data_IF_444881705384
#
_entry.id   IF_444881705384
#
_cell.length_a   1.000
_cell.length_b   1.000
_cell.length_c   1.000
_cell.angle_alpha   90.00
_cell.angle_beta   90.00
_cell.angle_gamma   90.00
#
_symmetry.space_group_name_H-M   'P 1'
#
loop_
_entity.id
_entity.type
_entity.pdbx_description
1 polymer ?
#
# COMPACT_ATOMS: atom_id res chain seq x y z
N UNK A 1 -24.20 -7.36 -11.93
CA UNK A 1 -24.77 -8.72 -12.15
C UNK A 1 -23.90 -9.52 -11.40
N UNK A 2 -24.32 -10.62 -10.93
CA UNK A 2 -24.03 -11.72 -10.60
C UNK A 2 -22.77 -12.44 -10.72
N UNK A 3 -21.52 -12.37 -10.51
CA UNK A 3 -20.21 -12.97 -10.78
C UNK A 3 -20.30 -14.45 -10.13
N UNK A 4 -20.15 -15.12 -10.84
CA UNK A 4 -19.49 -16.81 -10.77
C UNK A 4 -17.99 -16.80 -10.09
N UNK A 5 -17.85 -17.68 -8.89
CA UNK A 5 -16.99 -18.01 -8.55
C UNK A 5 -16.71 -19.66 -8.68
N UNK A 6 -15.61 -20.06 -9.17
CA UNK A 6 -14.99 -21.65 -9.15
C UNK A 6 -13.96 -21.55 -8.05
N UNK A 7 -13.95 -22.31 -7.56
CA UNK A 7 -13.01 -22.63 -5.96
C UNK A 7 -13.07 -24.25 -6.14
N UNK A 8 -11.97 -24.62 -5.52
CA UNK A 8 -11.56 -25.76 -5.89
C UNK A 8 -11.62 -26.06 -3.54
N UNK A 9 -11.96 -27.22 -3.32
CA UNK A 9 -12.02 -26.85 -1.61
C UNK A 9 -10.40 -27.29 -1.33
N UNK A 10 -9.30 -27.03 -1.57
CA UNK A 10 -7.98 -26.64 -1.58
C UNK A 10 -8.08 -25.16 -1.16
N UNK A 11 -8.36 -24.57 -2.16
CA UNK A 11 -7.96 -23.46 -2.18
C UNK A 11 -9.29 -22.35 -0.82
N UNK A 12 -9.99 -23.48 -0.09
CA UNK A 12 -10.56 -22.52 0.87
C UNK A 12 -9.96 -23.36 2.20
N UNK A 13 -9.37 -24.25 1.72
CA UNK A 13 -7.81 -24.82 2.97
C UNK A 13 -6.91 -24.10 3.51
N UNK A 14 -6.83 -23.32 2.06
CA UNK A 14 -5.41 -22.26 2.11
C UNK A 14 -5.69 -21.12 2.47
N UNK A 15 -7.15 -20.60 2.03
CA UNK A 15 -7.54 -19.42 2.65
C UNK A 15 -7.77 -19.54 4.48
N UNK A 16 -8.23 -20.62 5.06
CA UNK A 16 -8.79 -20.91 6.39
C UNK A 16 -7.17 -20.72 6.73
N UNK A 17 -6.08 -21.54 6.87
CA UNK A 17 -4.79 -21.31 7.29
C UNK A 17 -4.02 -20.19 7.30
N UNK A 18 -4.14 -19.34 6.20
CA UNK A 18 -3.32 -17.98 5.72
C UNK A 18 -4.46 -17.12 7.12
N UNK A 19 -5.69 -17.21 7.11
CA UNK A 19 -6.67 -16.45 7.86
C UNK A 19 -5.82 -16.50 9.20
N UNK A 20 -5.55 -17.96 10.04
CA UNK A 20 -5.44 -18.06 11.13
C UNK A 20 -4.41 -17.52 11.37
N UNK A 21 -2.88 -17.56 10.31
CA UNK A 21 -1.92 -16.99 10.66
C UNK A 21 -1.94 -15.25 10.85
N UNK A 22 -2.61 -14.69 10.10
CA UNK A 22 -2.85 -13.34 10.09
C UNK A 22 -3.44 -12.88 11.41
N UNK A 23 -4.70 -13.41 11.96
CA UNK A 23 -5.42 -12.99 13.02
C UNK A 23 -4.28 -13.58 14.51
N UNK A 24 -3.54 -14.77 13.97
CA UNK A 24 -2.73 -14.93 15.52
C UNK A 24 -1.71 -14.05 15.75
N UNK A 25 -0.74 -13.93 14.48
CA UNK A 25 -0.12 -12.81 14.32
C UNK A 25 -0.39 -11.47 14.52
N UNK A 26 -1.06 -10.81 14.54
CA UNK A 26 -1.57 -9.46 14.72
C UNK A 26 -2.06 -9.53 16.60
N UNK A 27 -2.36 -10.53 16.85
CA UNK A 27 -3.18 -10.85 18.16
C UNK A 27 -1.90 -11.03 19.17
N UNK A 28 -0.74 -11.98 18.64
CA UNK A 28 0.62 -11.86 19.47
C UNK A 28 1.16 -10.54 19.29
N UNK A 29 1.43 -9.92 18.79
CA UNK A 29 1.73 -8.15 18.43
C UNK A 29 0.52 -7.25 19.09
N UNK A 30 -0.35 -7.25 19.45
CA UNK A 30 -1.28 -6.51 20.32
C UNK A 30 -1.07 -6.80 21.85
N UNK A 31 -1.02 -7.98 21.82
CA UNK A 31 -0.98 -8.48 23.78
C UNK A 31 0.01 -8.06 24.04
N UNK A 32 1.72 -8.59 23.12
CA UNK A 32 2.76 -7.66 23.65
C UNK A 32 2.53 -6.38 23.86
N UNK A 33 1.44 -5.33 23.22
CA UNK A 33 1.79 -4.14 23.34
C UNK A 33 0.45 -3.79 24.52
N UNK A 34 -0.62 -4.42 24.74
CA UNK A 34 -1.43 -3.80 25.24
C UNK A 34 -1.38 -4.98 26.37
N UNK A 35 -0.45 -5.21 27.37
CA UNK A 35 -0.72 -5.71 28.68
C UNK A 35 -1.91 -5.25 30.04
N UNK A 36 -2.28 -4.37 29.30
CA UNK A 36 -3.60 -3.28 30.01
C UNK A 36 -4.45 -3.40 29.53
N UNK A 37 -5.74 -4.20 29.99
CA UNK A 37 -7.25 -4.00 29.83
C UNK A 37 -8.08 -3.75 29.43
N UNK A 38 -7.50 -4.07 28.08
CA UNK A 38 -8.54 -4.32 26.80
C UNK A 38 -9.18 -5.84 26.40
N UNK A 39 -10.41 -6.67 27.46
CA UNK A 39 -10.74 -7.41 26.79
C UNK A 39 -10.99 -7.57 25.18
N UNK A 40 -10.26 -8.08 24.33
CA UNK A 40 -10.11 -8.59 22.84
C UNK A 40 -11.00 -9.67 22.77
N UNK A 41 -12.85 -9.47 22.80
CA UNK A 41 -13.63 -10.33 22.05
C UNK A 41 -13.02 -11.23 21.28
N UNK A 42 -12.55 -11.91 21.73
CA UNK A 42 -12.06 -13.09 20.08
C UNK A 42 -12.82 -13.03 19.42
N UNK A 43 -12.27 -13.05 18.03
CA UNK A 43 -13.63 -13.15 16.62
C UNK A 43 -13.47 -14.85 16.62
N UNK A 44 -14.65 -15.58 17.12
CA UNK A 44 -14.67 -16.97 16.58
C UNK A 44 -14.57 -17.19 15.44
N UNK A 45 -13.44 -17.78 14.89
CA UNK A 45 -13.54 -18.20 13.15
C UNK A 45 -14.31 -19.26 12.60
N UNK A 46 -15.33 -19.33 11.85
CA UNK A 46 -16.05 -20.15 11.29
C UNK A 46 -15.32 -21.85 11.14
N UNK A 47 -15.53 -22.83 11.75
CA UNK A 47 -14.87 -24.17 11.54
C UNK A 47 -15.17 -24.78 9.79
N UNK A 48 -13.71 -25.26 9.18
CA UNK A 48 -14.24 -25.62 7.97
C UNK A 48 -14.49 -27.05 7.69
N UNK A 49 -15.01 -27.36 6.90
CA UNK A 49 -15.68 -28.58 6.77
C UNK A 49 -14.98 -29.61 6.52
N UNK A 50 -14.67 -31.04 7.18
CA UNK A 50 -13.67 -31.58 7.21
C UNK A 50 -13.79 -32.44 6.16
N UNK A 51 -12.03 -33.03 5.57
CA UNK A 51 -11.31 -33.33 4.78
C UNK A 51 -11.97 -34.58 4.70
N UNK A 52 -12.51 -35.30 3.69
CA UNK A 52 -13.41 -36.62 3.61
C UNK A 52 -12.08 -37.28 3.15
N UNK A 53 -11.65 -38.64 3.52
CA UNK A 53 -10.52 -39.24 3.21
C UNK A 53 -11.62 -39.98 1.83
N UNK A 54 -12.91 -40.76 1.77
CA UNK A 54 -13.15 -40.81 0.91
C UNK A 54 -13.53 -40.20 -0.25
N UNK A 55 -12.76 -40.74 -1.56
CA UNK A 55 -13.38 -39.81 -2.43
C UNK A 55 -13.89 -40.12 -3.20
N UNK A 56 -15.41 -39.78 -2.46
CA UNK A 56 -16.66 -40.47 -3.28
C UNK A 56 -17.09 -39.18 -4.04
N UNK A 57 -16.87 -38.89 -5.46
CA UNK A 57 -17.59 -38.77 -6.33
C UNK A 57 -19.14 -38.31 -6.42
N UNK A 58 -20.04 -38.61 -5.87
CA UNK A 58 -21.54 -39.04 -5.49
C UNK A 58 -21.77 -37.94 -6.03
N UNK A 59 -22.91 -37.13 -6.34
CA UNK A 59 -23.44 -35.78 -6.39
C UNK A 59 -24.54 -35.78 -4.78
N UNK A 60 -24.69 -36.21 -4.20
CA UNK A 60 -25.12 -36.04 -3.09
C UNK A 60 -23.92 -35.86 -2.02
N UNK A 61 -22.51 -36.17 -1.95
CA UNK A 61 -21.54 -35.60 -1.02
C UNK A 61 -21.02 -34.49 -1.56
N UNK A 62 -21.24 -33.60 -2.92
CA UNK A 62 -20.66 -32.59 -3.74
C UNK A 62 -21.41 -31.83 -3.34
N UNK A 63 -22.84 -32.09 -3.27
CA UNK A 63 -24.21 -30.99 -3.06
C UNK A 63 -23.67 -30.64 -1.49
N UNK A 64 -23.65 -31.78 -0.73
CA UNK A 64 -23.50 -31.40 1.00
C UNK A 64 -22.58 -30.24 1.11
N UNK A 65 -21.49 -30.99 1.01
CA UNK A 65 -20.17 -30.07 0.59
C UNK A 65 -20.02 -28.33 0.43
N UNK A 66 -20.62 -27.87 -1.03
CA UNK A 66 -21.48 -27.06 -1.54
C UNK A 66 -21.82 -26.01 -0.60
N UNK A 67 -22.86 -26.69 -0.23
CA UNK A 67 -23.84 -25.65 1.19
C UNK A 67 -22.77 -25.47 2.54
N UNK A 68 -22.26 -27.00 2.89
CA UNK A 68 -21.20 -26.26 3.85
C UNK A 68 -20.44 -24.99 3.27
N UNK A 69 -19.78 -25.26 2.53
CA UNK A 69 -18.57 -24.10 1.86
C UNK A 69 -19.21 -22.71 1.66
N UNK A 70 -20.72 -22.68 1.35
CA UNK A 70 -20.83 -22.04 1.55
C UNK A 70 -21.67 -20.83 2.60
N UNK A 71 -22.02 -21.69 3.33
CA UNK A 71 -22.20 -21.51 5.02
C UNK A 71 -21.12 -20.97 5.52
N UNK A 72 -19.80 -21.29 5.11
CA UNK A 72 -18.63 -21.05 5.61
C UNK A 72 -18.24 -19.55 5.43
N UNK A 73 -18.50 -19.56 3.72
CA UNK A 73 -17.99 -18.02 3.44
C UNK A 73 -19.48 -17.17 3.65
N UNK A 74 -20.76 -17.39 4.03
CA UNK A 74 -21.75 -16.30 4.43
C UNK A 74 -21.24 -16.28 5.70
N UNK A 75 -20.99 -17.05 6.51
CA UNK A 75 -20.07 -16.37 8.19
C UNK A 75 -19.03 -15.34 7.99
N UNK A 76 -18.16 -15.78 7.34
CA UNK A 76 -17.02 -14.85 6.83
C UNK A 76 -17.42 -13.49 6.23
N UNK A 77 -18.55 -13.75 5.26
CA UNK A 77 -18.53 -12.28 5.05
C UNK A 77 -19.57 -11.63 6.14
N UNK A 78 -20.15 -12.45 6.79
CA UNK A 78 -20.85 -11.40 8.02
C UNK A 78 -20.04 -10.81 9.04
N UNK A 79 -18.88 -11.19 8.96
CA UNK A 79 -17.61 -10.47 10.04
C UNK A 79 -16.96 -9.40 9.64
N UNK A 80 -17.09 -7.96 9.99
CA UNK A 80 -16.65 -7.16 8.80
C UNK A 80 -15.56 -6.77 9.03
N UNK A 81 -14.82 -7.10 10.14
CA UNK A 81 -13.89 -7.36 10.12
C UNK A 81 -12.07 -8.07 9.08
N UNK A 82 -12.93 -9.45 8.81
CA UNK A 82 -12.58 -9.90 7.55
C UNK A 82 -12.30 -9.16 6.14
N UNK A 83 -13.48 -8.70 6.45
CA UNK A 83 -14.06 -8.14 4.58
C UNK A 83 -12.89 -6.93 4.09
N UNK A 84 -11.88 -6.74 5.46
CA UNK A 84 -11.04 -5.71 4.71
C UNK A 84 -9.35 -6.71 4.70
N UNK A 85 -9.37 -8.23 4.87
CA UNK A 85 -8.32 -9.16 4.82
C UNK A 85 -8.46 -9.39 2.89
N UNK A 86 -7.06 -8.68 2.37
CA UNK A 86 -6.72 -8.98 1.62
C UNK A 86 -6.91 -10.10 0.42
N UNK A 87 -6.22 -11.18 0.92
CA UNK A 87 -6.47 -12.45 1.07
C UNK A 87 -8.00 -13.04 0.94
N UNK A 88 -9.13 -12.22 1.35
CA UNK A 88 -10.31 -13.03 1.39
C UNK A 88 -10.76 -12.28 0.39
N UNK A 89 -10.83 -11.08 -0.02
CA UNK A 89 -11.09 -10.26 -1.75
C UNK A 89 -10.22 -10.62 -2.68
N UNK A 90 -9.15 -11.48 -2.54
CA UNK A 90 -8.07 -11.89 -3.34
C UNK A 90 -8.89 -13.56 -3.93
N UNK A 91 -9.44 -13.95 -2.72
CA UNK A 91 -9.72 -14.78 -2.73
C UNK A 91 -11.32 -15.16 -3.45
N UNK A 92 -11.91 -13.97 -3.48
CA UNK A 92 -13.70 -14.14 -3.87
C UNK A 92 -13.18 -13.15 -5.25
N UNK A 93 -12.12 -12.75 -5.95
CA UNK A 93 -11.93 -12.39 -6.82
C UNK A 93 -12.55 -10.94 -7.03
N UNK A 94 -12.69 -10.07 -6.00
CA UNK A 94 -13.48 -8.38 -5.70
C UNK A 94 -12.79 -7.85 -6.70
N UNK A 95 -13.97 -7.27 -7.70
CA UNK A 95 -13.32 -6.21 -8.50
C UNK A 95 -12.67 -5.14 -7.74
N UNK A 96 -10.78 -4.39 -8.19
CA UNK A 96 -10.79 -3.25 -7.51
C UNK A 96 -11.58 -2.16 -6.73
N UNK A 97 -11.88 -1.64 -7.84
CA UNK A 97 -13.43 -0.60 -7.61
C UNK A 97 -14.12 -1.20 -6.51
N UNK A 98 -14.65 -2.46 -6.23
CA UNK A 98 -15.42 -2.54 -5.02
C UNK A 98 -14.43 -2.50 -3.61
N UNK A 99 -12.98 -2.89 -3.92
CA UNK A 99 -12.07 -3.30 -2.97
C UNK A 99 -11.55 -1.55 -2.30
N UNK A 100 -11.92 -0.57 -3.17
CA UNK A 100 -11.84 0.72 -2.56
C UNK A 100 -12.73 0.52 -1.80
N UNK A 101 -13.70 0.62 -2.01
CA UNK A 101 -15.49 0.75 -1.49
C UNK A 101 -15.74 -0.05 -0.23
N UNK A 102 -15.32 -1.39 -0.08
CA UNK A 102 -15.34 -1.58 1.41
C UNK A 102 -14.51 -1.38 2.50
N UNK A 103 -13.26 -0.93 1.65
CA UNK A 103 -12.06 -0.31 2.64
C UNK A 103 -12.46 0.86 3.15
N UNK A 104 -12.98 1.93 2.13
CA UNK A 104 -13.54 3.46 2.84
C UNK A 104 -14.67 3.42 3.46
N UNK A 105 -15.38 2.97 3.85
CA UNK A 105 -16.61 2.84 4.33
C UNK A 105 -16.86 3.23 5.95
N UNK A 106 -15.34 2.59 6.74
CA UNK A 106 -15.11 2.92 8.37
C UNK A 106 -14.26 4.26 8.70
N UNK A 107 -13.63 4.92 7.71
CA UNK A 107 -13.03 6.24 7.68
C UNK A 107 -14.67 7.40 8.01
N UNK A 108 -14.95 7.55 7.69
CA UNK A 108 -16.22 8.26 7.88
C UNK A 108 -16.70 8.22 9.19
N UNK A 109 -17.18 6.96 10.07
CA UNK A 109 -17.69 6.82 11.25
C UNK A 109 -16.67 7.00 12.04
N UNK A 110 -15.48 7.30 11.59
CA UNK A 110 -14.34 7.42 13.07
C UNK A 110 -14.40 8.73 13.35
N UNK A 111 -14.64 9.76 12.08
CA UNK A 111 -14.53 11.21 11.74
C UNK A 111 -15.76 11.62 12.89
N UNK A 112 -16.96 10.72 12.95
CA UNK A 112 -18.28 12.13 13.32
C UNK A 112 -18.16 11.88 14.95
N UNK A 113 -17.38 10.86 15.33
CA UNK A 113 -16.80 10.70 17.19
C UNK A 113 -15.99 11.43 17.07
N UNK A 114 -15.12 12.19 16.88
CA UNK A 114 -14.07 12.81 17.21
C UNK A 114 -14.88 14.76 16.26
N UNK A 115 -15.45 14.72 15.61
CA UNK A 115 -16.29 16.11 15.18
C UNK A 115 -16.80 16.59 16.33
N UNK A 116 -17.57 15.92 17.04
CA UNK A 116 -18.46 16.26 18.04
C UNK A 116 -17.87 16.81 19.50
N UNK A 117 -16.24 16.69 19.73
CA UNK A 117 -15.91 16.93 20.92
C UNK A 117 -14.56 18.61 20.42
N UNK A 118 -14.57 18.97 19.07
CA UNK A 118 -13.80 19.62 18.81
C UNK A 118 -14.20 21.41 18.50
N UNK A 119 -15.81 21.81 18.80
CA UNK A 119 -16.18 22.56 18.88
C UNK A 119 -16.16 24.05 20.19
N UNK A 120 -15.41 23.61 20.90
CA UNK A 120 -15.16 24.50 21.99
C UNK A 120 -13.83 24.86 22.16
N UNK A 121 -12.84 24.62 21.44
CA UNK A 121 -11.28 25.07 21.80
C UNK A 121 -10.79 25.02 20.37
N UNK A 122 -11.32 25.49 19.40
CA UNK A 122 -10.61 25.86 18.06
C UNK A 122 -10.13 27.07 18.32
N UNK A 123 -9.15 27.72 18.89
CA UNK A 123 -8.08 28.68 18.64
C UNK A 123 -7.16 28.41 19.42
N UNK A 124 -5.99 28.41 18.51
CA UNK A 124 -4.32 28.23 19.39
C UNK A 124 -4.30 26.56 18.80
N UNK A 125 -3.62 26.18 17.33
CA UNK A 125 -2.82 25.20 17.31
C UNK A 125 -2.23 25.26 15.93
N UNK A 126 -2.40 26.00 14.78
CA UNK A 126 -2.09 25.95 13.52
C UNK A 126 -0.90 26.22 12.84
N UNK A 127 0.12 26.48 14.31
CA UNK A 127 1.43 26.99 13.47
C UNK A 127 2.71 25.98 12.86
N UNK A 128 2.37 24.88 13.78
CA UNK A 128 3.71 24.24 14.26
C UNK A 128 4.26 23.03 13.33
N UNK A 129 3.18 22.27 12.27
CA UNK A 129 3.60 21.16 11.82
C UNK A 129 4.43 21.17 10.33
N UNK A 130 3.85 22.50 10.32
CA UNK A 130 5.27 22.55 8.93
C UNK A 130 6.64 22.66 9.00
N UNK A 131 6.98 23.01 10.23
CA UNK A 131 8.66 22.96 10.27
C UNK A 131 9.08 21.71 10.84
N UNK A 132 7.86 20.83 11.54
CA UNK A 132 8.16 19.45 12.24
C UNK A 132 8.55 18.78 10.47
N UNK A 133 7.87 18.71 9.68
CA UNK A 133 7.29 18.05 8.19
C UNK A 133 8.99 18.28 7.35
N UNK A 134 9.74 19.89 7.56
CA UNK A 134 10.36 20.45 6.91
C UNK A 134 11.62 19.28 7.15
N UNK A 135 11.75 19.53 8.88
CA UNK A 135 12.66 19.14 9.24
C UNK A 135 13.06 17.36 9.06
N UNK A 136 11.81 16.83 8.76
CA UNK A 136 12.04 15.40 8.79
C UNK A 136 12.39 15.07 7.28
N UNK A 137 12.08 15.92 6.02
CA UNK A 137 12.55 15.76 4.68
C UNK A 137 13.66 16.18 4.84
N UNK A 138 14.35 17.35 5.53
CA UNK A 138 15.98 17.59 5.11
C UNK A 138 16.60 16.16 6.43
N UNK A 139 16.35 15.39 7.50
CA UNK A 139 17.01 14.73 7.52
C UNK A 139 16.56 13.14 7.02
N UNK A 140 15.63 12.80 5.96
CA UNK A 140 15.47 11.93 5.14
C UNK A 140 16.63 12.43 3.63
N UNK A 141 16.05 12.98 3.29
CA UNK A 141 17.71 13.71 2.30
C UNK A 141 18.87 13.55 2.40
N UNK A 142 19.63 13.79 3.65
CA UNK A 142 20.59 13.42 4.38
C UNK A 142 21.29 11.78 4.64
N UNK A 143 19.86 11.23 4.69
CA UNK A 143 20.34 9.72 4.92
C UNK A 143 20.15 9.02 3.11
N UNK A 144 19.36 9.47 2.39
CA UNK A 144 19.44 9.35 1.21
C UNK A 144 20.60 10.00 0.25
N UNK A 145 21.32 10.95 1.07
CA UNK A 145 22.82 11.33 0.27
C UNK A 145 23.97 10.42 0.55
N UNK A 146 24.31 10.07 1.82
CA UNK A 146 25.07 9.53 2.73
C UNK A 146 25.42 7.81 1.76
N UNK A 147 24.64 7.30 1.01
CA UNK A 147 24.23 6.03 0.09
C UNK A 147 24.56 4.78 1.38
N UNK A 148 24.91 4.63 1.72
CA UNK A 148 25.70 3.68 3.02
C UNK A 148 25.05 2.68 3.09
N UNK A 149 23.34 3.06 3.11
CA UNK A 149 22.17 1.97 3.28
C UNK A 149 21.05 2.45 2.63
N UNK A 150 20.72 2.52 1.81
CA UNK A 150 19.86 3.24 0.54
C UNK A 150 18.49 2.90 0.81
N UNK A 151 18.74 1.21 0.80
CA UNK A 151 17.28 0.34 1.28
C UNK A 151 16.85 1.07 2.21
N UNK A 152 17.60 1.29 3.69
CA UNK A 152 16.93 1.68 4.84
C UNK A 152 16.50 2.99 5.11
N UNK A 153 17.02 4.06 4.29
CA UNK A 153 16.61 5.12 3.99
C UNK A 153 15.02 5.48 3.10
N UNK A 154 15.28 4.60 2.37
CA UNK A 154 13.86 4.40 1.17
C UNK A 154 13.30 3.75 2.05
N UNK A 155 13.37 3.35 2.70
CA UNK A 155 12.08 2.15 3.59
C UNK A 155 11.51 3.06 4.77
N UNK A 156 12.49 3.89 5.42
CA UNK A 156 12.19 5.11 6.37
C UNK A 156 11.44 5.84 5.95
N UNK A 157 12.03 6.12 4.82
CA UNK A 157 11.21 7.29 3.62
C UNK A 157 9.38 7.04 3.94
N UNK A 158 9.43 5.63 3.04
CA UNK A 158 8.44 5.10 2.56
C UNK A 158 7.57 4.85 3.85
N UNK A 159 7.60 4.75 5.12
CA UNK A 159 6.97 4.48 6.50
C UNK A 159 6.54 5.78 6.54
N UNK A 160 7.59 6.45 6.86
CA UNK A 160 7.55 8.31 7.26
C UNK A 160 6.22 9.00 6.33
N UNK A 161 6.23 8.84 5.18
CA UNK A 161 5.32 9.47 4.59
C UNK A 161 3.84 9.06 4.46
N UNK A 162 4.36 7.52 4.04
CA UNK A 162 2.51 6.97 3.85
C UNK A 162 1.84 6.65 5.34
N UNK A 163 2.56 6.41 6.58
CA UNK A 163 2.38 6.55 8.00
C UNK A 163 1.52 7.61 8.70
N UNK A 164 2.56 8.68 8.18
CA UNK A 164 2.35 9.94 9.36
C UNK A 164 1.40 10.83 8.48
N UNK A 165 1.04 10.64 6.88
CA UNK A 165 0.37 11.67 5.88
C UNK A 165 1.22 13.11 6.38
N UNK A 166 1.79 13.51 6.26
CA UNK A 166 2.69 14.56 6.08
C UNK A 166 2.07 16.25 5.23
N UNK A 167 1.97 17.00 5.65
CA UNK A 167 1.28 18.01 4.66
C UNK A 167 2.36 18.31 3.78
N UNK A 168 2.08 18.33 2.80
CA UNK A 168 3.02 18.16 1.52
C UNK A 168 2.45 19.44 0.56
N UNK A 169 3.22 21.00 0.68
CA UNK A 169 3.79 21.61 -0.96
C UNK A 169 4.37 21.88 -1.70
N UNK A 170 3.95 22.52 -2.33
CA UNK A 170 4.64 22.20 -4.01
C UNK A 170 6.25 22.08 -3.98
N UNK A 171 6.87 23.02 -3.07
CA UNK A 171 8.17 23.67 -2.73
C UNK A 171 8.70 22.20 -1.97
N UNK A 172 7.96 21.62 -0.88
CA UNK A 172 8.29 19.95 -0.54
C UNK A 172 8.20 19.22 -1.01
N UNK A 173 7.81 18.67 -2.06
CA UNK A 173 7.64 17.99 -3.29
C UNK A 173 8.80 18.01 -4.14
N UNK A 174 8.72 19.41 -4.40
CA UNK A 174 10.05 19.37 -5.47
C UNK A 174 11.28 19.00 -4.30
N UNK A 175 11.55 19.47 -3.54
CA UNK A 175 12.94 19.65 -2.78
C UNK A 175 13.39 18.11 -2.47
N UNK A 176 11.90 17.46 -1.86
CA UNK A 176 12.05 15.78 -2.04
C UNK A 176 12.46 14.98 -3.00
N UNK A 177 11.80 15.28 -4.43
CA UNK A 177 12.16 14.91 -5.62
C UNK A 177 13.77 15.15 -6.16
N UNK A 178 13.97 16.55 -5.96
CA UNK A 178 15.34 16.93 -6.75
C UNK A 178 16.38 16.83 -5.94
N UNK A 179 15.85 17.09 -4.35
CA UNK A 179 16.80 17.51 -3.39
C UNK A 179 16.93 18.93 -3.18
N UNK A 180 18.35 19.49 -2.37
CA UNK A 180 18.77 21.02 -2.09
C UNK A 180 20.12 21.13 -2.55
N UNK A 181 20.78 22.33 -2.14
CA UNK A 181 21.98 22.56 -3.04
C UNK A 181 22.89 21.58 -2.17
N UNK A 182 22.70 20.69 -1.06
CA UNK A 182 23.95 20.12 -0.38
C UNK A 182 23.12 18.38 -0.19
N UNK A 183 22.13 18.14 -0.50
CA UNK A 183 21.42 16.61 -0.44
C UNK A 183 20.94 16.52 -1.71
N UNK A 184 21.14 15.20 -2.33
CA UNK A 184 20.31 15.10 -3.73
C UNK A 184 18.74 14.59 -3.29
N UNK A 185 17.98 14.56 -3.86
CA UNK A 185 16.48 13.70 -4.06
C UNK A 185 16.06 12.33 -4.19
N UNK A 186 15.22 11.90 -4.27
CA UNK A 186 14.70 11.14 -4.77
C UNK A 186 14.85 10.35 -6.20
N UNK A 187 14.79 11.53 -7.00
CA UNK A 187 15.19 11.59 -8.47
C UNK A 187 16.69 10.80 -8.81
N UNK A 188 17.40 11.82 -8.03
CA UNK A 188 18.81 11.28 -8.06
C UNK A 188 19.15 9.57 -7.53
N UNK A 189 18.28 9.13 -5.95
CA UNK A 189 18.59 8.10 -5.82
C UNK A 189 17.51 6.33 -6.43
N UNK A 190 17.21 7.19 -7.38
CA UNK A 190 16.63 6.46 -8.87
C UNK A 190 18.00 6.22 -9.58
N UNK A 191 19.18 6.43 -9.45
CA UNK A 191 20.48 6.09 -10.29
C UNK A 191 21.51 5.22 -9.49
N UNK A 192 21.17 5.10 -8.25
CA UNK A 192 22.03 4.91 -7.46
C UNK A 192 23.24 3.24 -8.02
N UNK A 193 24.18 3.06 -8.34
CA UNK A 193 24.88 2.18 -9.33
C UNK A 193 25.43 1.23 -8.01
N UNK A 194 25.62 1.35 -7.03
CA UNK A 194 26.40 0.21 -6.32
C UNK A 194 25.24 -0.15 -5.34
N UNK A 195 23.96 -0.16 -5.64
CA UNK A 195 22.60 -1.25 -4.80
C UNK A 195 21.55 -1.53 -6.55
N UNK A 196 21.54 -2.29 -6.82
CA UNK A 196 20.60 -3.17 -7.71
C UNK A 196 19.17 -2.68 -6.49
N UNK A 197 19.27 -3.61 -5.37
CA UNK A 197 18.14 -3.46 -4.70
C UNK A 197 17.58 -2.15 -4.00
N UNK A 198 18.74 -0.92 -3.84
CA UNK A 198 18.54 0.23 -3.51
C UNK A 198 17.61 1.19 -4.62
N UNK A 199 18.02 0.76 -5.95
CA UNK A 199 17.75 1.59 -6.92
C UNK A 199 16.03 0.99 -7.30
N UNK A 200 15.77 -0.14 -7.16
CA UNK A 200 14.47 -0.86 -7.24
C UNK A 200 13.46 -0.28 -6.65
N UNK A 201 13.82 -0.58 -4.93
CA UNK A 201 13.38 0.39 -4.09
C UNK A 201 13.07 1.87 -4.15
N UNK A 202 13.88 2.45 -5.21
CA UNK A 202 13.59 4.21 -5.35
C UNK A 202 12.39 4.31 -6.15
N UNK A 203 13.26 3.59 -7.20
CA UNK A 203 11.43 3.25 -7.67
C UNK A 203 10.16 2.91 -8.11
N UNK A 204 9.85 1.69 -6.85
CA UNK A 204 8.63 1.55 -6.46
C UNK A 204 8.43 2.63 -5.81
N UNK A 205 9.12 3.19 -4.94
CA UNK A 205 8.26 4.38 -4.08
C UNK A 205 8.31 5.50 -4.87
N UNK A 206 8.80 5.81 -5.68
CA UNK A 206 8.69 6.83 -6.72
C UNK A 206 7.15 6.60 -8.01
N UNK A 207 7.03 5.66 -7.82
CA UNK A 207 5.97 4.95 -8.47
C UNK A 207 4.67 4.91 -7.38
N UNK A 208 4.49 5.09 -6.19
CA UNK A 208 3.62 4.63 -5.56
C UNK A 208 3.36 6.50 -5.18
N UNK A 209 4.19 7.28 -5.18
CA UNK A 209 4.36 8.48 -5.00
C UNK A 209 3.29 9.14 -5.92
N UNK A 210 3.65 8.90 -7.72
CA UNK A 210 3.00 9.05 -8.44
C UNK A 210 1.73 8.12 -8.30
N UNK A 211 1.29 7.57 -8.17
CA UNK A 211 -0.05 6.94 -7.88
C UNK A 211 -0.83 7.79 -7.24
N UNK A 212 -2.00 7.89 -8.02
CA UNK A 212 -3.42 8.88 -7.97
C UNK A 212 -4.44 7.90 -7.03
N UNK A 213 -4.33 6.60 -7.27
CA UNK A 213 -5.09 5.67 -5.91
C UNK A 213 -4.49 5.69 -4.99
N UNK A 214 -3.21 5.88 -4.65
CA UNK A 214 -2.19 5.53 -3.74
C UNK A 214 -1.83 6.77 -2.47
N UNK A 215 -1.95 7.88 -3.36
CA UNK A 215 -1.08 8.83 -2.47
C UNK A 215 -2.05 10.16 -2.70
N UNK A 216 -2.51 11.06 -2.17
CA UNK A 216 -3.39 12.19 -2.08
C UNK A 216 -2.57 13.77 -2.80
N UNK A 217 -1.54 14.00 -2.50
CA UNK A 217 -0.61 14.38 -3.44
C UNK A 217 0.11 14.14 -4.72
N UNK A 218 -0.32 12.90 -5.33
CA UNK A 218 0.29 12.18 -6.18
C UNK A 218 -0.07 13.20 -7.56
N UNK A 219 -1.26 14.39 -7.86
CA UNK A 219 -1.08 15.10 -9.30
C UNK A 219 -0.05 15.78 -8.64
N UNK A 220 0.17 16.49 -7.51
CA UNK A 220 1.23 17.44 -7.56
C UNK A 220 2.98 16.90 -7.59
N UNK A 221 2.87 15.44 -7.11
CA UNK A 221 4.01 14.87 -7.64
C UNK A 221 4.27 14.67 -8.88
N UNK A 222 3.06 14.45 -9.50
CA UNK A 222 3.21 14.27 -11.34
C UNK A 222 4.07 15.39 -11.83
N UNK A 223 3.12 16.53 -11.71
CA UNK A 223 3.54 17.90 -12.21
C UNK A 223 5.01 18.38 -12.08
N UNK A 224 4.75 17.57 -10.58
CA UNK A 224 6.82 18.49 -10.29
C UNK A 224 7.08 17.23 -10.99
N UNK A 225 7.36 16.40 -11.17
CA UNK A 225 8.40 14.99 -11.56
C UNK A 225 7.88 15.02 -12.98
N UNK A 226 7.18 15.12 -13.54
CA UNK A 226 7.05 16.07 -15.25
C UNK A 226 7.44 16.86 -15.91
N UNK A 227 7.77 18.24 -14.81
CA UNK A 227 8.82 19.21 -14.47
C UNK A 227 9.86 19.26 -14.81
N UNK A 228 10.54 18.16 -14.29
CA UNK A 228 12.18 17.55 -14.09
C UNK A 228 12.66 18.48 -15.85
N UNK A 229 14.36 18.21 -15.39
CA UNK A 229 15.28 18.54 -16.91
C UNK A 229 14.83 17.35 -17.28
N UNK A 230 15.16 17.13 -18.65
CA UNK A 230 15.29 15.98 -19.35
C UNK A 230 16.78 15.12 -19.09
N UNK A 231 17.95 15.70 -18.60
CA UNK A 231 19.13 15.29 -17.78
C UNK A 231 18.52 14.10 -16.68
N UNK A 232 18.00 14.50 -15.95
CA UNK A 232 17.72 13.69 -14.76
C UNK A 232 16.67 12.86 -15.41
N UNK A 233 15.76 12.64 -15.95
CA UNK A 233 14.91 11.44 -16.79
C UNK A 233 16.38 10.35 -17.55
N UNK A 234 17.13 10.71 -18.12
CA UNK A 234 18.22 10.01 -18.63
C UNK A 234 18.99 10.00 -17.86
N UNK A 235 19.45 10.21 -16.67
CA UNK A 235 19.80 10.02 -15.19
C UNK A 235 19.40 8.58 -14.59
N UNK A 236 17.90 9.07 -14.39
CA UNK A 236 17.51 8.10 -14.11
C UNK A 236 17.47 5.91 -14.88
N UNK A 237 18.30 6.49 -15.98
CA UNK A 237 18.46 5.16 -16.59
C UNK A 237 17.37 3.92 -16.82
N UNK A 238 16.02 4.35 -16.99
CA UNK A 238 15.39 3.75 -16.71
C UNK A 238 14.64 2.78 -18.02
N UNK A 239 15.28 2.80 -19.13
CA UNK A 239 15.69 1.42 -19.74
C UNK A 239 16.03 0.68 -19.70
N UNK A 240 17.16 0.48 -18.87
CA UNK A 240 17.74 -0.63 -17.59
C UNK A 240 16.99 -1.25 -17.15
N UNK A 241 16.08 -0.84 -16.08
CA UNK A 241 15.11 -1.54 -15.45
C UNK A 241 14.09 -1.88 -15.85
N UNK A 242 13.65 -1.47 -17.29
CA UNK A 242 12.80 -2.07 -18.20
C UNK A 242 13.22 -3.28 -18.55
N UNK A 243 14.48 -3.17 -19.20
CA UNK A 243 15.58 -4.66 -19.37
C UNK A 243 15.61 -6.07 -18.79
N UNK A 244 15.62 -5.21 -17.03
CA UNK A 244 15.75 -6.22 -16.16
C UNK A 244 14.50 -7.25 -15.57
N UNK A 245 13.76 -6.72 -16.72
CA UNK A 245 12.50 -7.74 -16.82
C UNK A 245 11.76 -7.67 -15.43
N UNK A 246 11.48 -7.01 -14.70
CA UNK A 246 10.82 -7.34 -13.43
C UNK A 246 10.41 -6.26 -12.28
N UNK A 247 9.89 -5.34 -13.19
CA UNK A 247 8.97 -4.09 -12.41
C UNK A 247 8.49 -3.50 -13.17
N UNK A 248 6.80 -3.68 -13.17
CA UNK A 248 6.24 -2.84 -13.54
C UNK A 248 6.12 -1.70 -13.33
N UNK A 249 6.46 -0.83 -11.85
CA UNK A 249 6.74 -0.11 -11.49
C UNK A 249 7.62 0.82 -12.84
N UNK A 250 8.80 0.51 -13.19
CA UNK A 250 9.40 0.96 -14.33
C UNK A 250 8.43 1.50 -15.61
N UNK A 251 7.46 0.14 -16.28
CA UNK A 251 6.84 0.86 -17.41
C UNK A 251 6.11 1.73 -16.72
N UNK A 252 5.50 1.91 -16.05
CA UNK A 252 4.15 2.78 -15.85
C UNK A 252 4.94 4.17 -15.66
N UNK A 253 6.46 4.55 -14.85
CA UNK A 253 6.88 5.66 -15.08
C UNK A 253 6.99 6.32 -16.49
N UNK A 254 7.70 5.06 -17.43
CA UNK A 254 8.41 5.39 -19.09
C UNK A 254 6.68 5.69 -19.56
N UNK A 255 5.58 5.07 -19.16
CA UNK A 255 4.21 5.06 -19.91
C UNK A 255 3.59 6.25 -19.33
N UNK A 256 3.93 7.41 -17.99
CA UNK A 256 3.53 8.31 -17.57
C UNK A 256 4.14 9.52 -18.42
N UNK A 257 5.69 9.24 -18.65
CA UNK A 257 6.57 9.97 -19.26
C UNK A 257 6.04 10.50 -20.64
N UNK A 258 5.56 9.05 -21.58
CA UNK A 258 5.19 8.96 -22.92
C UNK A 258 4.21 9.63 -23.04
N UNK A 259 3.24 9.54 -22.02
CA UNK A 259 1.59 9.90 -22.74
C UNK A 259 1.85 11.64 -21.87
N UNK A 260 2.68 12.07 -21.32
CA UNK A 260 3.17 13.61 -20.87
C UNK A 260 3.90 14.41 -21.46
N UNK A 261 4.93 13.79 -21.97
CA UNK A 261 6.19 14.68 -22.42
C UNK A 261 6.09 14.74 -24.24
N UNK A 262 6.21 15.88 -24.62
CA UNK A 262 6.48 15.59 -26.21
C UNK A 262 7.61 14.73 -26.41
N UNK A 263 7.21 13.59 -27.89
CA UNK A 263 7.98 12.90 -27.92
C UNK A 263 8.58 13.46 -29.11
N UNK A 264 9.99 13.97 -29.22
CA UNK A 264 11.06 14.37 -29.95
C UNK A 264 11.10 13.20 -31.07
N UNK A 265 10.58 13.62 -32.25
CA UNK A 265 10.62 12.99 -33.27
C UNK A 265 12.14 12.41 -33.41
N UNK A 266 12.69 10.78 -33.46
CA UNK A 266 13.85 10.74 -33.71
C UNK A 266 14.24 10.78 -35.63
N UNK A 267 15.18 11.82 -35.74
CA UNK A 267 15.97 12.10 -36.83
C UNK A 267 16.87 11.21 -37.33
#
# INVERSE_FOLDING_TARGET
MPWLLYKRFNDFVFLHENKVKIFFLKKKKLEKLVSSQIELKSVQLPSLPPKQIIRSLAPQVVAKRQRELQAYITKLLNEPKLLRNRLLLDFLVVPESLRAMLTRHDRTKTKSVLQRRATDSAAVSTGNNTDDDVSQINELLKELALQKNGVRAISKFEQWYFESNPKMSRELIRRLLLGDDTNHGLAYSCRCFNSKVAWRQSIALLTRLLDIERNEYAIAFREQFLGLDKGVYKEMDLHKIISDGTTDDGFRIVKLLYENLPQIDPK
#
